data_IF_409090860420
#
_entry.id   IF_409090860420
#
_cell.length_a   1.000
_cell.length_b   1.000
_cell.length_c   1.000
_cell.angle_alpha   90.00
_cell.angle_beta   90.00
_cell.angle_gamma   90.00
#
_symmetry.space_group_name_H-M   'P 1'
#
loop_
_entity.id
_entity.type
_entity.pdbx_description
1 polymer ?
#
# COMPACT_ATOMS: atom_id res chain seq x y z
N UNK A 1 -17.02 -13.82 33.32
CA UNK A 1 -17.76 -12.68 32.80
C UNK A 1 -19.19 -13.14 32.34
N UNK A 2 -20.55 -13.15 32.64
CA UNK A 2 -21.34 -12.71 31.45
C UNK A 2 -21.97 -11.54 30.93
N UNK A 3 -21.98 -11.65 29.43
CA UNK A 3 -21.95 -10.12 28.94
C UNK A 3 -23.57 -10.27 28.92
N UNK A 4 -24.08 -9.15 29.63
CA UNK A 4 -25.47 -8.91 29.91
C UNK A 4 -26.12 -8.33 28.11
N UNK A 5 -26.88 -9.12 27.66
CA UNK A 5 -28.00 -9.69 26.35
C UNK A 5 -28.37 -7.49 26.42
N UNK A 6 -28.41 -6.77 25.17
CA UNK A 6 -29.26 -6.10 24.56
C UNK A 6 -30.60 -5.87 25.02
N UNK A 7 -31.18 -5.19 25.84
CA UNK A 7 -32.56 -5.24 25.71
C UNK A 7 -33.43 -4.39 24.68
N UNK A 8 -34.51 -4.81 24.35
CA UNK A 8 -35.24 -4.18 22.85
C UNK A 8 -35.49 -2.52 23.16
N UNK A 9 -35.26 -2.07 22.49
CA UNK A 9 -35.28 -0.41 22.42
C UNK A 9 -37.30 -0.18 23.09
N UNK A 10 -37.32 0.65 23.88
CA UNK A 10 -38.80 0.76 24.28
C UNK A 10 -39.60 2.11 23.26
N UNK A 11 -38.99 3.14 22.81
CA UNK A 11 -38.86 4.09 22.09
C UNK A 11 -38.96 3.46 20.97
N UNK A 12 -40.14 4.80 20.02
CA UNK A 12 -39.70 3.82 18.35
C UNK A 12 -38.39 5.52 17.96
N UNK A 13 -37.95 5.42 17.22
CA UNK A 13 -37.17 6.38 16.69
C UNK A 13 -37.62 7.54 16.39
N UNK A 14 -37.25 9.16 16.69
CA UNK A 14 -37.89 10.19 16.38
C UNK A 14 -37.51 10.13 14.99
N UNK A 15 -38.75 10.11 13.47
CA UNK A 15 -38.11 10.46 12.56
C UNK A 15 -37.67 11.75 12.54
N UNK A 16 -36.36 12.60 13.14
CA UNK A 16 -36.17 14.14 12.69
C UNK A 16 -36.88 14.48 11.46
N UNK A 17 -38.13 15.01 10.91
CA UNK A 17 -38.23 15.58 9.91
C UNK A 17 -37.25 16.84 9.74
N UNK A 18 -36.65 16.10 8.30
CA UNK A 18 -35.30 17.23 7.34
C UNK A 18 -36.39 18.93 7.33
N UNK A 19 -36.82 19.41 8.45
CA UNK A 19 -37.21 20.96 7.65
C UNK A 19 -36.07 21.65 7.20
N UNK A 20 -36.21 21.62 5.68
CA UNK A 20 -36.15 22.85 5.20
C UNK A 20 -36.18 24.57 5.71
N UNK A 21 -35.69 24.45 6.94
CA UNK A 21 -35.31 25.89 7.38
C UNK A 21 -34.91 27.02 6.33
N UNK A 22 -35.93 27.66 6.03
CA UNK A 22 -35.73 29.22 4.12
C UNK A 22 -34.60 29.44 4.23
N UNK A 23 -34.18 28.82 3.39
CA UNK A 23 -33.11 29.64 3.07
C UNK A 23 -33.81 29.64 0.83
N UNK A 24 -33.68 30.61 0.60
CA UNK A 24 -33.78 30.31 -0.60
C UNK A 24 -32.76 29.55 -1.27
N UNK A 25 -33.03 28.41 -2.17
CA UNK A 25 -31.62 27.71 -2.85
C UNK A 25 -31.39 29.00 -4.20
N UNK A 26 -29.98 29.15 -3.83
CA UNK A 26 -29.22 29.98 -4.65
C UNK A 26 -29.31 29.70 -5.91
N UNK A 27 -30.12 31.05 -6.41
CA UNK A 27 -30.41 30.70 -8.06
C UNK A 27 -29.36 30.49 -9.10
N UNK A 28 -28.29 30.71 -8.82
CA UNK A 28 -27.26 29.41 -9.58
C UNK A 28 -26.96 28.33 -8.63
N UNK A 29 -26.98 27.63 -9.74
CA UNK A 29 -26.30 26.12 -8.74
C UNK A 29 -24.66 26.05 -8.47
N UNK A 30 -24.31 25.86 -7.24
CA UNK A 30 -22.87 26.02 -7.54
C UNK A 30 -21.94 25.10 -8.18
N UNK A 31 -20.83 25.89 -8.88
CA UNK A 31 -20.46 25.65 -10.20
C UNK A 31 -19.38 24.43 -10.05
N UNK A 32 -20.31 23.01 -10.72
CA UNK A 32 -20.08 22.02 -10.20
C UNK A 32 -18.65 21.85 -10.41
N UNK A 33 -17.85 21.13 -9.45
CA UNK A 33 -16.19 21.06 -9.20
C UNK A 33 -16.38 19.94 -10.56
N UNK A 34 -15.66 19.99 -11.32
CA UNK A 34 -14.89 19.46 -12.23
C UNK A 34 -14.53 17.80 -11.48
N UNK A 35 -15.30 17.19 -11.93
CA UNK A 35 -15.76 15.46 -11.74
C UNK A 35 -13.54 15.25 -11.60
N UNK A 36 -13.20 15.35 -10.89
CA UNK A 36 -11.60 14.74 -10.97
C UNK A 36 -11.48 13.03 -11.24
N UNK A 37 -10.87 12.79 -12.50
CA UNK A 37 -10.50 11.44 -12.72
C UNK A 37 -10.00 11.26 -11.59
N UNK A 38 -10.27 9.79 -11.70
CA UNK A 38 -10.01 8.82 -10.43
C UNK A 38 -8.41 8.40 -10.73
N UNK A 39 -7.73 8.39 -10.06
CA UNK A 39 -6.24 7.94 -10.20
C UNK A 39 -6.32 6.24 -10.89
N UNK A 40 -5.88 5.67 -11.79
CA UNK A 40 -6.07 4.79 -12.41
C UNK A 40 -4.83 3.90 -11.55
N UNK A 41 -5.81 2.44 -11.19
CA UNK A 41 -5.02 1.49 -11.02
C UNK A 41 -3.99 0.82 -11.49
N UNK A 42 -2.71 0.28 -11.28
CA UNK A 42 -1.66 -0.35 -12.12
C UNK A 42 -2.76 -1.65 -12.51
N UNK A 43 -2.61 -1.87 -14.08
CA UNK A 43 -2.89 -3.25 -14.76
C UNK A 43 -2.12 -4.69 -14.28
N UNK A 44 -3.24 -5.47 -14.53
CA UNK A 44 -1.97 -6.89 -14.29
C UNK A 44 -1.23 -7.23 -15.26
N UNK A 45 -1.50 -6.59 -16.52
CA UNK A 45 0.34 -7.20 -17.18
C UNK A 45 1.04 -6.06 -16.73
N UNK A 46 1.15 -4.86 -16.03
CA UNK A 46 2.30 -3.77 -15.45
C UNK A 46 2.87 -4.60 -14.08
N UNK A 47 1.70 -5.31 -13.31
CA UNK A 47 2.18 -5.87 -12.43
C UNK A 47 3.06 -7.19 -12.87
N UNK A 48 2.78 -8.06 -13.72
CA UNK A 48 2.93 -9.20 -13.55
C UNK A 48 4.53 -9.07 -14.63
N UNK A 49 5.50 -7.84 -14.91
CA UNK A 49 6.55 -7.85 -14.75
C UNK A 49 7.63 -7.89 -14.20
N UNK A 50 7.47 -7.17 -12.73
CA UNK A 50 7.71 -6.99 -11.46
C UNK A 50 7.69 -8.18 -10.79
N UNK A 51 6.80 -9.13 -10.91
CA UNK A 51 6.66 -10.37 -10.24
C UNK A 51 7.72 -11.49 -11.24
N UNK A 52 7.82 -10.88 -12.68
CA UNK A 52 8.88 -11.61 -12.94
C UNK A 52 10.20 -11.66 -13.19
N UNK A 53 10.42 -9.95 -12.91
CA UNK A 53 11.66 -9.42 -12.31
C UNK A 53 12.36 -9.97 -10.74
N UNK A 54 11.36 -10.34 -9.99
CA UNK A 54 11.49 -10.47 -8.43
C UNK A 54 12.17 -12.18 -8.44
N UNK A 55 11.86 -12.67 -9.39
CA UNK A 55 11.23 -14.05 -9.34
C UNK A 55 12.81 -14.91 -9.57
N UNK A 56 13.14 -15.77 -8.80
CA UNK A 56 14.54 -16.34 -8.48
C UNK A 56 15.72 -15.29 -7.96
N UNK A 57 15.11 -13.93 -7.18
CA UNK A 57 16.19 -13.23 -6.95
C UNK A 57 16.17 -13.28 -5.95
N UNK A 58 17.34 -13.50 -4.65
CA UNK A 58 17.56 -13.28 -3.30
C UNK A 58 17.04 -12.24 -2.60
N UNK A 59 16.61 -12.52 -1.40
CA UNK A 59 15.66 -11.17 -0.73
C UNK A 59 16.43 -9.84 -0.50
N UNK A 60 16.41 -9.33 -1.00
CA UNK A 60 17.05 -7.74 -0.72
C UNK A 60 16.90 -7.24 0.54
N UNK A 61 15.70 -7.09 1.21
CA UNK A 61 15.00 -6.98 2.24
C UNK A 61 16.47 -7.10 3.24
N UNK A 62 16.40 -8.33 3.64
CA UNK A 62 17.81 -8.99 4.26
C UNK A 62 17.44 -8.32 6.09
N UNK A 63 15.78 -8.49 6.56
CA UNK A 63 15.74 -8.07 7.95
C UNK A 63 16.32 -8.97 8.89
N UNK A 64 17.23 -8.38 9.95
CA UNK A 64 18.10 -8.91 10.74
C UNK A 64 16.94 -9.73 11.53
N UNK A 65 17.50 -10.63 12.01
CA UNK A 65 16.65 -12.03 12.66
C UNK A 65 15.21 -12.26 12.39
N UNK A 66 15.31 -12.19 11.43
CA UNK A 66 13.73 -12.17 10.16
C UNK A 66 14.25 -13.40 8.83
N UNK A 67 15.28 -12.57 8.04
CA UNK A 67 15.76 -13.24 6.75
C UNK A 67 16.47 -14.54 6.94
N UNK A 68 16.22 -15.50 6.24
CA UNK A 68 16.75 -16.89 6.22
C UNK A 68 18.27 -16.59 5.44
N UNK A 69 18.16 -15.17 4.57
CA UNK A 69 18.75 -15.37 3.54
C UNK A 69 19.51 -16.49 2.60
N UNK A 70 18.32 -17.23 2.00
CA UNK A 70 18.54 -17.75 0.92
C UNK A 70 18.68 -17.65 -0.04
N UNK A 71 19.22 -18.02 -1.04
CA UNK A 71 19.18 -17.06 -2.47
C UNK A 71 18.23 -18.20 -3.21
N UNK A 72 17.77 -19.08 -2.76
CA UNK A 72 16.81 -19.97 -3.97
C UNK A 72 15.35 -19.74 -2.77
N UNK A 73 14.83 -18.88 -2.49
CA UNK A 73 13.49 -18.67 -1.49
C UNK A 73 12.70 -18.41 -2.60
N UNK A 74 11.75 -19.66 -2.65
CA UNK A 74 10.45 -18.95 -3.88
C UNK A 74 9.36 -18.73 -3.28
N UNK A 75 9.71 -18.09 -2.02
CA UNK A 75 8.55 -17.02 -1.30
C UNK A 75 8.89 -15.56 -1.61
N UNK A 76 10.21 -15.43 -2.29
CA UNK A 76 10.57 -13.86 -2.94
C UNK A 76 9.25 -13.09 -3.94
N UNK A 77 8.89 -12.13 -3.13
CA UNK A 77 7.84 -10.91 -4.17
C UNK A 77 8.28 -10.03 -4.49
N UNK A 78 8.00 -9.15 -5.54
CA UNK A 78 8.28 -7.46 -5.50
C UNK A 78 7.20 -7.05 -3.93
N UNK A 79 7.94 -6.46 -2.95
CA UNK A 79 7.83 -6.20 -1.98
C UNK A 79 7.23 -3.95 -2.64
N UNK A 80 6.14 -4.10 -1.66
CA UNK A 80 6.15 -2.54 -2.39
C UNK A 80 6.86 -1.60 -0.80
N UNK A 81 6.93 -0.53 -1.23
CA UNK A 81 7.44 0.59 -0.53
C UNK A 81 5.78 0.93 0.52
N UNK A 82 6.27 1.09 1.72
CA UNK A 82 5.41 1.83 2.51
C UNK A 82 5.68 3.46 2.29
N UNK A 83 5.99 3.91 2.01
CA UNK A 83 6.33 5.49 2.19
C UNK A 83 5.43 6.12 0.99
N UNK A 84 4.56 7.50 1.31
CA UNK A 84 3.84 8.16 1.02
C UNK A 84 4.55 8.81 -0.86
N UNK A 85 5.49 9.25 -0.71
CA UNK A 85 6.33 9.47 -1.57
C UNK A 85 6.80 8.52 -2.88
N UNK A 86 6.33 7.44 -2.43
CA UNK A 86 6.00 6.32 -3.50
C UNK A 86 5.01 6.47 -4.39
N UNK A 87 3.91 7.27 -3.35
CA UNK A 87 2.29 7.21 -3.98
C UNK A 87 1.49 6.60 -2.98
N UNK A 88 2.21 6.00 -2.22
CA UNK A 88 1.59 5.50 -1.58
C UNK A 88 0.23 5.89 -0.59
N UNK A 89 -0.87 5.72 -0.62
CA UNK A 89 -2.36 6.49 -0.13
C UNK A 89 -3.31 5.82 0.46
N UNK A 90 -4.24 5.85 1.52
CA UNK A 90 -5.47 5.28 1.93
C UNK A 90 -5.86 4.18 1.24
N UNK A 91 -5.40 3.15 0.82
CA UNK A 91 -5.95 1.64 0.10
C UNK A 91 -5.73 1.53 -1.28
N UNK A 92 -4.10 1.90 -1.41
CA UNK A 92 -3.56 2.44 -2.63
C UNK A 92 -1.96 1.63 -2.22
N UNK A 93 -1.69 0.58 -2.82
CA UNK A 93 -0.24 1.12 -2.82
C UNK A 93 0.54 1.12 -3.27
N UNK A 94 2.10 1.81 -3.07
CA UNK A 94 3.05 2.45 -3.87
C UNK A 94 2.96 1.84 -4.75
N UNK A 95 3.31 2.65 -6.59
CA UNK A 95 3.71 2.13 -7.78
C UNK A 95 4.52 1.22 -7.74
N UNK A 96 4.40 0.36 -8.67
CA UNK A 96 5.08 -0.94 -8.90
C UNK A 96 6.67 -0.65 -8.68
N UNK A 97 7.15 0.69 -9.46
CA UNK A 97 8.63 1.44 -9.44
C UNK A 97 9.06 0.95 -8.16
N UNK A 98 8.65 1.17 -7.35
CA UNK A 98 9.18 0.97 -6.22
C UNK A 98 8.68 -0.15 -5.58
N UNK A 99 9.14 -1.36 -5.76
CA UNK A 99 9.26 -2.51 -5.47
C UNK A 99 10.73 -2.86 -4.96
N UNK A 100 10.75 -4.07 -3.94
CA UNK A 100 11.91 -4.83 -4.14
C UNK A 100 11.75 -5.92 -3.61
N UNK A 101 12.66 -7.04 -4.35
CA UNK A 101 12.40 -8.71 -4.16
C UNK A 101 13.00 -8.70 -1.90
N UNK A 102 11.58 -9.45 -2.00
CA UNK A 102 11.69 -9.74 -0.88
C UNK A 102 10.76 -11.07 -0.18
N UNK A 103 11.54 -11.92 0.82
CA UNK A 103 10.76 -13.11 1.23
C UNK A 103 9.81 -12.94 2.11
N UNK A 104 9.08 -14.02 1.98
CA UNK A 104 7.58 -14.06 2.79
C UNK A 104 7.49 -13.44 3.94
N UNK A 105 8.66 -14.10 5.02
CA UNK A 105 8.78 -13.30 6.40
C UNK A 105 9.18 -11.58 6.40
N UNK A 106 9.88 -11.18 5.16
CA UNK A 106 10.19 -9.92 5.83
C UNK A 106 9.34 -9.21 4.83
N UNK A 107 8.33 -9.64 3.86
CA UNK A 107 7.23 -9.08 2.84
C UNK A 107 6.17 -8.61 4.12
N UNK A 108 5.67 -9.73 5.13
CA UNK A 108 4.71 -9.68 5.90
C UNK A 108 5.48 -8.54 7.40
N UNK A 109 6.88 -8.74 7.23
CA UNK A 109 7.05 -7.70 8.62
C UNK A 109 7.30 -5.90 8.06
N UNK A 110 7.41 -5.82 7.01
CA UNK A 110 7.95 -4.55 6.17
C UNK A 110 6.12 -3.91 6.60
N UNK A 111 5.35 -5.28 5.51
CA UNK A 111 3.67 -4.64 5.53
C UNK A 111 2.98 -4.13 6.96
N UNK A 112 3.06 -4.98 7.74
CA UNK A 112 2.81 -5.30 9.18
C UNK A 112 3.49 -4.83 10.45
N UNK A 113 2.30 -3.77 10.82
CA UNK A 113 2.68 -2.87 11.94
C UNK A 113 2.56 -3.67 13.35
N UNK A 114 2.94 -4.82 13.27
CA UNK A 114 3.12 -6.11 14.84
C UNK A 114 3.63 -6.51 15.56
N UNK A 115 5.08 -5.72 15.25
CA UNK A 115 6.15 -6.11 16.14
C UNK A 115 6.90 -5.11 16.63
N UNK A 116 5.77 -3.84 16.73
CA UNK A 116 6.23 -2.25 17.21
C UNK A 116 7.38 -1.92 16.86
N UNK A 117 8.00 -2.17 15.77
CA UNK A 117 9.30 -1.64 15.23
C UNK A 117 8.88 -0.15 14.69
N UNK A 118 9.61 1.07 14.75
CA UNK A 118 9.07 2.14 13.99
C UNK A 118 9.28 2.31 13.15
N UNK A 119 8.27 2.72 12.19
CA UNK A 119 8.09 3.22 10.49
C UNK A 119 9.21 3.31 9.79
N UNK A 120 10.20 4.40 10.56
CA UNK A 120 11.67 4.74 10.22
C UNK A 120 12.36 3.65 9.64
N UNK A 121 12.70 2.94 10.57
CA UNK A 121 13.29 1.34 10.47
C UNK A 121 13.41 0.95 9.44
N UNK A 122 11.83 0.79 8.86
CA UNK A 122 10.62 -0.20 7.79
C UNK A 122 11.72 0.59 6.75
N UNK A 123 11.41 1.94 6.75
CA UNK A 123 11.77 2.76 5.54
C UNK A 123 13.20 2.86 5.48
N UNK A 124 14.13 2.78 6.26
CA UNK A 124 15.62 2.93 6.08
C UNK A 124 15.93 1.13 5.39
N UNK A 125 15.33 0.03 6.02
CA UNK A 125 16.03 -1.27 5.65
C UNK A 125 15.21 -1.29 4.03
N UNK A 126 13.96 -0.58 3.73
CA UNK A 126 13.28 -0.58 2.14
C UNK A 126 14.10 -0.01 1.27
N UNK A 127 14.66 1.52 1.75
CA UNK A 127 15.35 2.25 1.08
C UNK A 127 16.95 1.80 0.81
N UNK A 128 17.24 1.29 1.63
CA UNK A 128 18.69 0.68 1.32
C UNK A 128 18.60 -0.97 0.12
N UNK A 129 17.27 -1.71 0.69
CA UNK A 129 17.06 -2.71 -0.27
C UNK A 129 16.62 -2.08 -1.91
N UNK A 130 16.42 -1.36 -1.75
CA UNK A 130 15.84 -0.36 -3.39
C UNK A 130 16.90 0.66 -4.20
N UNK A 131 17.77 1.21 -3.44
CA UNK A 131 19.14 1.40 -3.71
C UNK A 131 20.03 0.34 -4.70
N UNK A 132 20.17 -1.15 -3.78
CA UNK A 132 20.72 -2.30 -4.61
C UNK A 132 19.87 -2.73 -5.51
N UNK A 133 18.81 -2.78 -5.33
CA UNK A 133 17.94 -3.40 -6.12
C UNK A 133 17.56 -2.51 -7.63
N UNK A 134 17.27 -1.46 -7.44
CA UNK A 134 17.13 -0.36 -8.56
C UNK A 134 17.69 -0.30 -9.70
N UNK A 135 19.58 -0.75 -9.78
CA UNK A 135 20.27 -0.86 -10.87
C UNK A 135 20.21 -1.95 -11.96
N UNK A 136 20.03 -3.50 -10.90
CA UNK A 136 19.54 -5.00 -11.06
C UNK A 136 18.62 -4.41 -11.99
N UNK A 137 17.06 -4.19 -11.03
CA UNK A 137 15.95 -3.70 -11.71
C UNK A 137 16.09 -3.53 -13.31
N UNK A 138 16.28 -2.36 -13.34
CA UNK A 138 16.48 -1.54 -14.81
C UNK A 138 17.36 -2.44 -15.58
N UNK A 139 18.36 -3.53 -15.00
CA UNK A 139 18.70 -4.45 -16.71
C UNK A 139 17.99 -5.09 -16.84
N UNK A 140 17.37 -5.21 -15.77
CA UNK A 140 16.31 -6.93 -16.15
C UNK A 140 15.17 -6.72 -16.70
N UNK A 141 14.52 -5.19 -16.90
CA UNK A 141 13.64 -4.78 -17.38
C UNK A 141 13.99 -3.82 -18.54
N UNK A 142 15.16 -3.91 -19.03
CA UNK A 142 15.36 -2.93 -19.86
C UNK A 142 15.48 -1.44 -20.29
N UNK A 143 15.38 -1.12 -18.91
CA UNK A 143 15.31 0.55 -18.48
C UNK A 143 16.87 1.11 -19.32
N UNK A 144 16.36 2.04 -20.39
CA UNK A 144 17.38 2.41 -20.91
C UNK A 144 18.17 3.58 -19.62
N UNK A 145 17.68 3.91 -18.56
CA UNK A 145 18.22 5.00 -17.94
C UNK A 145 18.80 4.36 -16.87
N UNK A 146 20.68 4.14 -16.52
CA UNK A 146 21.19 3.98 -15.56
C UNK A 146 22.24 4.53 -15.43
N UNK A 147 22.46 5.30 -15.49
CA UNK A 147 23.65 6.02 -15.36
C UNK A 147 23.42 7.05 -13.85
#
# INVERSE_FOLDING_TARGET
MKRSGFKPRTKPMSRGSWSRKSSPLPEQAPRKAAMKRRAQRATVAEGSKYLAACRGEPCYLRVPGLCRLNPMDDTVVPCHSNQGRHGKAGGLKAKNEFTVPGCGACHAWIDQNRVGTPKQIKFDVWDRAYEEWAPVRARKMGEANCQ
#
